data_IF_675328962645
#
_entry.id   IF_675328962645
#
_cell.length_a   1.000
_cell.length_b   1.000
_cell.length_c   1.000
_cell.angle_alpha   90.00
_cell.angle_beta   90.00
_cell.angle_gamma   90.00
#
_symmetry.space_group_name_H-M   'P 1'
#
loop_
_entity.id
_entity.type
_entity.pdbx_description
1 polymer ?
#
# COMPACT_ATOMS: atom_id res chain seq x y z
N UNK A 1 -10.99 8.46 11.32
CA UNK A 1 -11.38 7.26 11.48
C UNK A 1 -11.12 6.56 9.75
N UNK A 2 -9.84 6.90 9.83
CA UNK A 2 -9.36 5.94 8.20
C UNK A 2 -9.85 4.42 8.02
N UNK A 3 -10.55 4.18 7.19
CA UNK A 3 -11.14 2.50 6.36
C UNK A 3 -9.61 2.12 5.93
N UNK A 4 -9.20 2.73 5.03
CA UNK A 4 -8.15 2.61 4.48
C UNK A 4 -6.82 1.91 5.29
N UNK A 5 -6.72 2.52 5.92
CA UNK A 5 -5.86 2.66 6.84
C UNK A 5 -5.86 1.39 7.63
N UNK A 6 -7.34 1.19 8.58
CA UNK A 6 -7.31 0.26 8.93
C UNK A 6 -7.72 -1.38 8.05
N UNK A 7 -7.94 -1.52 6.67
CA UNK A 7 -8.23 -2.24 5.56
C UNK A 7 -6.75 -2.44 5.23
N UNK A 8 -6.07 -1.51 5.02
CA UNK A 8 -4.40 -1.85 5.16
C UNK A 8 -3.83 -2.84 6.39
N UNK A 9 -3.86 -2.51 7.05
CA UNK A 9 -3.40 -2.86 8.56
C UNK A 9 -3.77 -4.64 8.55
N UNK A 10 -5.03 -4.59 8.37
CA UNK A 10 -5.81 -6.20 8.20
C UNK A 10 -5.08 -7.05 6.65
N UNK A 11 -4.74 -6.41 5.72
CA UNK A 11 -4.17 -7.23 4.84
C UNK A 11 -2.65 -7.30 5.05
N UNK A 12 -2.35 -6.53 6.03
CA UNK A 12 -0.72 -6.58 6.71
C UNK A 12 -0.47 -7.96 7.70
N UNK A 13 -1.28 -7.90 8.11
CA UNK A 13 -1.85 -9.26 9.11
C UNK A 13 -2.15 -10.64 9.06
N UNK A 14 -2.62 -10.53 7.74
CA UNK A 14 -3.39 -11.56 6.65
C UNK A 14 -2.12 -11.92 6.15
N UNK A 15 -1.46 -10.78 5.42
CA UNK A 15 -0.19 -11.21 4.66
C UNK A 15 1.09 -11.53 5.38
N UNK A 16 1.11 -11.60 6.80
CA UNK A 16 2.08 -12.47 7.57
C UNK A 16 3.77 -12.03 6.72
N UNK A 17 3.76 -10.87 6.57
CA UNK A 17 4.93 -10.07 6.09
C UNK A 17 5.24 -10.65 4.63
N UNK A 18 4.64 -11.45 3.90
CA UNK A 18 4.42 -11.63 2.23
C UNK A 18 4.05 -10.09 1.81
N UNK A 19 4.73 -9.70 0.52
CA UNK A 19 4.62 -8.49 -0.28
C UNK A 19 3.28 -9.06 -1.33
N UNK A 20 2.55 -7.90 -0.82
CA UNK A 20 1.18 -7.69 -2.02
C UNK A 20 0.66 -6.34 -2.63
N UNK A 21 -0.33 -6.53 -3.85
CA UNK A 21 -0.40 -5.38 -4.28
C UNK A 21 -1.15 -4.32 -3.41
N UNK A 22 -1.32 -2.84 -2.78
CA UNK A 22 -2.28 -2.38 -2.24
C UNK A 22 -3.22 -1.73 -2.63
N UNK A 23 -3.41 -1.53 -4.10
CA UNK A 23 -4.85 -1.87 -4.78
C UNK A 23 -5.57 -3.07 -4.74
N UNK A 24 -5.15 -3.98 -4.35
CA UNK A 24 -6.17 -4.88 -4.18
C UNK A 24 -7.19 -4.88 -2.80
N UNK A 25 -6.71 -4.17 -2.23
CA UNK A 25 -7.48 -3.09 -0.72
C UNK A 25 -8.41 -2.42 -1.46
N UNK A 26 -8.63 -1.45 -2.41
CA UNK A 26 -9.32 -1.13 -3.18
C UNK A 26 -10.56 -1.47 -4.13
N UNK A 27 -9.55 -2.54 -4.31
CA UNK A 27 -10.47 -3.34 -5.29
C UNK A 27 -11.51 -4.77 -4.26
N UNK A 28 -11.20 -4.39 -3.18
CA UNK A 28 -11.70 -5.22 -2.40
C UNK A 28 -13.25 -4.77 -1.65
N UNK A 29 -12.54 -3.25 -1.25
CA UNK A 29 -13.42 -2.13 -0.77
C UNK A 29 -14.52 -1.58 -1.46
N UNK A 30 -14.14 -1.48 -2.63
CA UNK A 30 -14.49 -0.57 -3.96
C UNK A 30 -14.66 -0.79 -4.74
N UNK A 31 -15.17 -2.09 -5.62
CA UNK A 31 -15.27 -3.14 -6.72
C UNK A 31 -15.23 -1.98 -8.07
N UNK A 32 -16.13 -1.01 -7.60
CA UNK A 32 -16.87 -0.38 -8.89
C UNK A 32 -15.69 1.00 -8.95
N UNK A 33 -15.20 1.45 -8.02
CA UNK A 33 -15.02 2.96 -8.31
C UNK A 33 -13.22 2.63 -7.66
N UNK A 34 -12.70 1.83 -7.21
CA UNK A 34 -11.16 1.73 -6.95
C UNK A 34 -10.43 2.13 -7.41
N UNK A 35 -10.37 3.21 -8.21
CA UNK A 35 -9.30 4.13 -9.37
C UNK A 35 -9.35 5.51 -8.20
N UNK A 36 -11.00 6.13 -8.05
CA UNK A 36 -11.14 7.34 -7.14
C UNK A 36 -9.95 7.46 -6.32
N UNK A 37 -10.44 5.76 -5.47
CA UNK A 37 -9.14 6.18 -4.30
C UNK A 37 -7.84 5.77 -4.22
N UNK A 38 -7.11 5.60 -5.31
CA UNK A 38 -5.70 5.69 -5.62
C UNK A 38 -5.26 7.00 -4.78
N UNK A 39 -5.27 7.72 -5.19
CA UNK A 39 -5.10 9.21 -4.54
C UNK A 39 -4.50 9.02 -2.86
N UNK A 40 -5.40 8.81 -2.70
CA UNK A 40 -6.13 8.59 -0.82
C UNK A 40 -4.68 7.52 -0.58
N UNK A 41 -5.13 6.31 -1.44
CA UNK A 41 -4.47 5.37 -0.71
C UNK A 41 -2.68 5.43 -0.81
N UNK A 42 -1.98 6.25 -2.05
CA UNK A 42 -1.09 6.95 -2.29
C UNK A 42 -0.43 7.66 -1.14
N UNK A 43 -1.27 8.25 -0.78
CA UNK A 43 -0.90 9.41 0.33
C UNK A 43 -0.53 8.53 1.91
N UNK A 44 -1.42 7.85 1.85
CA UNK A 44 -1.50 6.94 3.31
C UNK A 44 -0.07 5.86 3.17
N UNK A 45 0.12 5.24 1.76
CA UNK A 45 1.79 4.34 1.76
C UNK A 45 2.61 5.25 1.89
N UNK A 46 2.83 6.86 1.06
CA UNK A 46 3.52 7.78 1.54
C UNK A 46 4.35 7.78 3.38
N UNK A 47 2.92 7.92 3.64
CA UNK A 47 3.16 8.09 5.06
C UNK A 47 3.06 7.28 5.92
N UNK A 48 2.95 5.90 5.89
CA UNK A 48 3.80 4.60 6.42
C UNK A 48 5.15 4.25 6.13
N UNK A 49 5.34 4.73 4.41
CA UNK A 49 6.91 4.24 4.14
C UNK A 49 7.67 5.04 5.09
N UNK A 50 6.92 6.67 5.08
CA UNK A 50 7.92 7.27 5.95
C UNK A 50 8.32 7.24 7.42
N UNK A 51 7.25 6.96 8.07
CA UNK A 51 7.00 5.99 9.75
C UNK A 51 7.71 4.90 9.49
N UNK A 52 8.38 4.57 8.43
CA UNK A 52 8.88 2.50 8.65
C UNK A 52 7.77 1.62 8.63
N UNK A 53 6.98 2.03 8.62
CA UNK A 53 5.31 1.07 8.80
C UNK A 53 5.86 -0.18 7.80
N UNK A 54 6.11 0.32 6.41
CA UNK A 54 5.98 -0.44 5.19
C UNK A 54 7.15 -0.24 4.44
N UNK A 55 7.68 -1.60 3.71
CA UNK A 55 8.16 -1.83 2.98
C UNK A 55 8.13 -1.71 1.06
N UNK A 56 8.54 -1.20 0.47
CA UNK A 56 8.16 -1.08 -1.11
C UNK A 56 9.51 -2.27 -1.92
N UNK A 57 8.65 -3.11 -2.67
CA UNK A 57 9.10 -3.55 -3.80
C UNK A 57 9.07 -3.21 -4.92
N UNK A 58 9.93 -2.30 -5.56
CA UNK A 58 9.91 -2.27 -6.73
C UNK A 58 10.93 -2.71 -7.76
N UNK A 59 10.67 -3.39 -9.09
CA UNK A 59 11.01 -3.89 -9.58
C UNK A 59 12.92 -3.28 -10.12
N UNK A 60 13.00 -2.12 -9.93
CA UNK A 60 14.09 -1.09 -9.58
C UNK A 60 14.40 -0.39 -8.54
N UNK A 61 15.41 -0.81 -8.46
CA UNK A 61 15.33 0.02 -6.83
C UNK A 61 15.81 1.50 -6.55
N UNK A 62 16.30 1.65 -8.25
CA UNK A 62 16.11 3.34 -8.01
C UNK A 62 15.01 4.50 -8.06
N UNK A 63 13.73 3.49 -8.37
CA UNK A 63 12.75 4.63 -8.93
C UNK A 63 11.92 4.75 -7.19
N UNK A 64 11.70 6.25 -6.92
CA UNK A 64 11.16 6.62 -5.70
C UNK A 64 9.89 6.56 -5.71
N UNK A 65 9.04 7.00 -4.55
CA UNK A 65 7.45 6.87 -4.67
C UNK A 65 7.07 7.45 -5.41
N UNK A 66 7.46 9.03 -5.62
CA UNK A 66 6.51 9.87 -6.50
C UNK A 66 6.78 9.26 -7.49
N UNK A 67 7.71 8.38 -8.02
CA UNK A 67 7.80 8.36 -9.68
C UNK A 67 7.49 6.62 -9.52
N UNK A 68 6.34 6.60 -8.46
CA UNK A 68 5.79 5.11 -8.77
C UNK A 68 4.55 5.03 -9.32
N UNK A 69 3.90 6.45 -9.93
CA UNK A 69 2.44 6.75 -10.20
C UNK A 69 1.93 5.80 -11.67
N UNK A 70 3.44 5.34 -12.15
CA UNK A 70 2.87 4.27 -13.28
C UNK A 70 2.94 2.84 -13.03
N UNK A 71 3.71 2.37 -12.35
CA UNK A 71 3.79 0.96 -12.22
C UNK A 71 3.19 0.15 -11.03
N UNK A 72 2.56 -0.70 -11.12
CA UNK A 72 2.32 -2.05 -10.20
C UNK A 72 3.65 -1.90 -9.15
N UNK A 73 3.55 -1.81 -7.84
CA UNK A 73 4.49 -1.71 -6.72
C UNK A 73 4.03 -3.23 -5.28
N UNK A 74 4.42 -3.58 -5.05
CA UNK A 74 4.30 -4.37 -4.13
C UNK A 74 4.91 -3.81 -2.98
N UNK A 75 4.16 -3.56 -1.48
CA UNK A 75 4.19 -3.62 -0.48
C UNK A 75 4.84 -4.57 0.55
N UNK A 76 5.15 -4.23 1.59
CA UNK A 76 5.29 -5.53 2.53
C UNK A 76 5.24 -4.94 3.91
N UNK A 77 4.26 -5.18 4.81
CA UNK A 77 4.41 -4.31 6.23
C UNK A 77 5.63 -5.07 7.24
N UNK A 78 6.44 -4.22 7.52
CA UNK A 78 7.07 -3.77 8.77
C UNK A 78 6.53 -4.04 10.43
N UNK A 79 5.43 -4.68 10.47
CA UNK A 79 5.01 -4.98 11.71
C UNK A 79 6.27 -5.56 12.76
N UNK A 80 7.28 -4.43 13.28
CA UNK A 80 7.61 -4.40 14.78
C UNK A 80 6.38 -5.15 15.48
N UNK A 81 6.25 -5.81 16.33
CA UNK A 81 5.17 -6.18 17.31
C UNK A 81 5.81 -5.02 18.15
#
# INVERSE_FOLDING_TARGET
MDILKTALLEMCRKNKKAFFYPEDILKIMFPEDWDQFLPELKSLLEELLQEGEIVLKSKDPKIQFSELSNYSFKIKCNTKP
#
